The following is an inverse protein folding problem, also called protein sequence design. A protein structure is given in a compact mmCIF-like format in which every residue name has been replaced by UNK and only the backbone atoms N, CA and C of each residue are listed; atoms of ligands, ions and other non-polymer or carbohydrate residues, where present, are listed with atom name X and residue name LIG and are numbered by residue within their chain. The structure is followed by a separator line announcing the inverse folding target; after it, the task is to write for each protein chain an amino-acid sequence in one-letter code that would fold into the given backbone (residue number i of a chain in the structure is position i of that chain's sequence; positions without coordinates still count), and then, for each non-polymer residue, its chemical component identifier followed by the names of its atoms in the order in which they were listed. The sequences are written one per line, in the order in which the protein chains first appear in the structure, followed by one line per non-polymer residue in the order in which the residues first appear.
data_IF_756191177722
#
_entry.id   IF_756191177722
#
_cell.length_a   1.000
_cell.length_b   1.000
_cell.length_c   1.000
_cell.angle_alpha   90.00
_cell.angle_beta   90.00
_cell.angle_gamma   90.00
#
_symmetry.space_group_name_H-M   'P 1'
#
loop_
_entity.id
_entity.type
_entity.pdbx_description
1 polymer ?
#
# COMPACT_ATOMS: atom_id res chain seq x y z
N UNK A 1 -25.88 14.36 -3.48
CA UNK A 1 -24.54 14.66 -2.51
C UNK A 1 -23.72 13.28 -2.21
N UNK A 2 -22.35 13.34 -2.87
CA UNK A 2 -21.67 12.78 -2.96
C UNK A 2 -21.03 13.01 -1.20
N UNK A 3 -20.48 11.64 -0.47
CA UNK A 3 -19.57 11.29 0.63
C UNK A 3 -18.74 12.04 0.92
N UNK A 4 -18.69 13.79 1.21
CA UNK A 4 -17.32 14.20 1.46
C UNK A 4 -15.93 13.33 2.22
N UNK A 5 -14.95 12.99 1.71
CA UNK A 5 -14.06 11.87 2.31
C UNK A 5 -12.85 13.40 2.29
N UNK A 6 -12.82 13.75 3.35
CA UNK A 6 -11.74 14.40 3.61
C UNK A 6 -10.53 14.37 2.95
N UNK A 7 -10.10 12.82 2.81
CA UNK A 7 -8.73 12.38 2.34
C UNK A 7 -9.15 11.65 0.81
N UNK A 8 -9.54 12.39 -0.38
CA UNK A 8 -9.27 11.51 -1.17
C UNK A 8 -8.38 10.57 -2.15
N UNK A 9 -8.48 9.49 -2.26
CA UNK A 9 -7.52 8.59 -2.66
C UNK A 9 -7.31 9.01 -4.50
N UNK A 10 -6.97 10.27 -5.30
CA UNK A 10 -7.61 10.65 -6.80
C UNK A 10 -6.63 9.35 -7.31
N UNK A 11 -5.33 8.70 -6.98
CA UNK A 11 -4.76 7.99 -7.63
C UNK A 11 -4.84 6.64 -7.07
N UNK A 12 -5.22 6.11 -8.62
CA UNK A 12 -5.43 4.06 -8.35
C UNK A 12 -4.15 4.13 -9.39
N UNK A 13 -3.59 3.02 -8.67
CA UNK A 13 -2.52 1.88 -9.82
C UNK A 13 -3.17 0.43 -9.26
N UNK A 14 -3.20 0.28 -10.80
CA UNK A 14 -3.17 -1.31 -10.93
C UNK A 14 -1.94 -1.94 -11.54
N UNK A 15 -1.06 -2.77 -10.38
CA UNK A 15 0.10 -3.41 -10.62
C UNK A 15 -0.26 -4.75 -10.83
N UNK A 16 0.46 -5.44 -11.26
CA UNK A 16 0.44 -6.94 -11.60
C UNK A 16 2.33 -7.42 -10.84
N UNK A 17 2.37 -8.24 -9.74
CA UNK A 17 3.29 -8.61 -9.16
C UNK A 17 3.05 -9.94 -8.78
N UNK A 18 4.93 -10.57 -8.31
CA UNK A 18 5.45 -11.84 -8.67
C UNK A 18 4.64 -12.56 -7.16
N UNK A 19 4.87 -13.97 -7.07
CA UNK A 19 3.66 -14.95 -6.10
C UNK A 19 4.73 -14.51 -4.50
N UNK A 20 6.29 -14.50 -5.07
CA UNK A 20 7.22 -13.77 -3.74
C UNK A 20 6.58 -12.35 -3.08
N UNK A 21 6.15 -11.04 -3.74
CA UNK A 21 5.64 -10.01 -3.38
C UNK A 21 4.41 -10.38 -2.76
N UNK A 22 3.25 -11.00 -3.43
CA UNK A 22 1.91 -11.40 -2.72
C UNK A 22 2.26 -12.00 -1.41
N UNK A 23 3.30 -12.88 -0.96
CA UNK A 23 3.55 -13.93 0.00
C UNK A 23 3.95 -13.08 1.39
N UNK A 24 4.82 -11.85 0.47
CA UNK A 24 5.35 -10.55 1.75
C UNK A 24 4.21 -9.84 2.22
N UNK A 25 3.81 -9.39 1.22
CA UNK A 25 2.19 -8.72 1.53
C UNK A 25 1.33 -9.62 2.12
N UNK A 26 0.89 -10.61 2.09
CA UNK A 26 0.00 -10.98 2.82
C UNK A 26 0.41 -11.41 3.99
N UNK A 27 1.87 -11.88 4.56
CA UNK A 27 2.24 -12.40 5.92
C UNK A 27 2.15 -10.76 6.63
N UNK A 28 3.06 -9.37 5.98
CA UNK A 28 2.69 -8.43 6.54
C UNK A 28 1.58 -7.79 7.43
N UNK A 29 0.68 -7.86 5.89
CA UNK A 29 -0.62 -7.49 6.13
C UNK A 29 -1.71 -8.31 7.69
N UNK A 30 -1.34 -9.93 7.64
CA UNK A 30 -1.35 -10.62 8.85
C UNK A 30 -0.70 -10.46 10.04
N UNK A 31 0.50 -10.62 10.16
CA UNK A 31 1.51 -9.71 11.31
C UNK A 31 0.82 -8.37 11.75
N UNK A 32 0.82 -7.35 10.79
CA UNK A 32 0.21 -6.20 11.57
C UNK A 32 -1.09 -5.53 11.54
N UNK A 33 -2.23 -6.31 11.55
CA UNK A 33 -3.61 -6.79 11.37
C UNK A 33 -3.88 -5.49 9.88
N UNK A 34 -3.12 -5.25 8.96
CA UNK A 34 -3.69 -4.15 8.54
C UNK A 34 -4.11 -4.34 7.18
N UNK A 35 -5.24 -4.03 6.00
CA UNK A 35 -5.50 -4.05 5.02
C UNK A 35 -4.06 -4.19 3.79
N UNK A 36 -4.49 -4.67 2.90
CA UNK A 36 -3.46 -4.97 1.64
C UNK A 36 -3.44 -3.16 1.29
N UNK A 37 -4.12 -1.85 1.26
CA UNK A 37 -4.15 -0.98 0.74
C UNK A 37 -2.79 -0.26 1.79
N UNK A 38 -3.46 -0.52 2.95
CA UNK A 38 -2.85 0.08 3.67
C UNK A 38 -1.12 -0.25 3.94
N UNK A 39 -0.79 -1.13 4.02
CA UNK A 39 0.37 -1.85 3.88
C UNK A 39 1.69 -1.72 2.71
N UNK A 40 1.04 -1.82 1.41
CA UNK A 40 1.20 -0.85 0.39
C UNK A 40 1.69 0.40 0.32
N UNK A 41 0.70 1.26 0.93
CA UNK A 41 1.42 2.66 1.29
C UNK A 41 2.24 2.59 2.47
N UNK A 42 2.12 1.75 3.41
CA UNK A 42 3.36 1.95 3.94
C UNK A 42 4.67 1.15 3.56
N UNK A 43 4.64 0.79 2.60
CA UNK A 43 5.50 0.25 1.47
C UNK A 43 6.56 1.29 0.55
N UNK A 44 5.50 2.03 0.33
CA UNK A 44 5.73 2.86 -0.76
C UNK A 44 6.27 4.39 0.46
N UNK A 45 6.12 4.30 1.73
CA UNK A 45 6.98 5.65 2.50
C UNK A 45 7.76 4.83 2.37
N UNK A 46 8.26 3.62 2.75
CA UNK A 46 10.02 3.29 3.62
C UNK A 46 10.73 3.32 1.91
N UNK A 47 9.97 3.26 0.31
CA UNK A 47 10.74 3.40 -0.56
C UNK A 47 11.28 5.13 -0.89
N UNK A 48 10.28 5.76 0.05
CA UNK A 48 10.92 7.21 -0.18
C UNK A 48 11.83 7.27 0.97
N UNK A 49 12.44 6.81 1.94
CA UNK A 49 13.33 6.99 2.68
C UNK A 49 14.83 6.08 1.96
N UNK A 50 14.44 5.56 0.79
CA UNK A 50 15.41 4.81 0.07
C UNK A 50 15.81 5.57 -1.69
N UNK A 51 15.02 7.00 -1.34
CA UNK A 51 15.08 7.62 -2.82
C UNK A 51 16.55 8.34 -2.07
N UNK A 52 17.44 7.95 -3.05
CA UNK A 52 18.36 9.37 -3.08
C UNK A 52 18.19 10.63 -3.60
N UNK A 53 18.49 11.53 -3.05
CA UNK A 53 18.21 13.01 -3.21
C UNK A 53 19.24 13.68 -3.39
#
# INVERSE_FOLDING_TARGET
MGRPTDNPKPYQISVKYDEKCKQVLEEYCRQKGVPRMEAIRRGIRKLEDELEK
#
